data_IF_998658212273
#
_entry.id   IF_998658212273
#
_cell.length_a   1.000
_cell.length_b   1.000
_cell.length_c   1.000
_cell.angle_alpha   90.00
_cell.angle_beta   90.00
_cell.angle_gamma   90.00
#
_symmetry.space_group_name_H-M   'P 1'
#
loop_
_entity.id
_entity.type
_entity.pdbx_description
1 polymer ?
#
# COMPACT_ATOMS: atom_id res chain seq x y z
N UNK A 1 18.22 -7.61 -5.25
CA UNK A 1 16.61 -8.07 -5.15
C UNK A 1 16.27 -7.43 -6.87
N UNK A 2 15.86 -8.45 -7.42
CA UNK A 2 15.08 -8.20 -8.55
C UNK A 2 13.70 -7.77 -8.23
N UNK A 3 13.10 -7.01 -8.76
CA UNK A 3 11.58 -6.82 -8.31
C UNK A 3 10.78 -7.87 -9.11
N UNK A 4 9.80 -7.95 -8.69
CA UNK A 4 8.38 -9.28 -9.30
C UNK A 4 7.68 -8.35 -10.14
N UNK A 5 8.20 -6.93 -10.27
CA UNK A 5 7.12 -6.05 -11.17
C UNK A 5 8.24 -5.29 -12.07
N UNK A 6 7.92 -5.25 -13.50
CA UNK A 6 8.46 -4.51 -14.53
C UNK A 6 7.31 -3.39 -14.43
N UNK A 7 8.61 -1.82 -14.85
CA UNK A 7 8.31 -0.89 -14.94
C UNK A 7 8.56 -0.49 -16.43
N UNK A 8 7.38 0.32 -16.97
CA UNK A 8 8.01 1.09 -18.65
C UNK A 8 7.43 2.01 -18.51
N UNK A 9 8.66 2.72 -18.14
CA UNK A 9 8.45 4.70 -18.04
C UNK A 9 8.10 5.48 -19.05
N UNK A 10 8.12 4.57 -20.76
CA UNK A 10 8.53 5.95 -21.32
C UNK A 10 7.76 4.35 -22.59
N UNK A 11 7.05 3.88 -23.03
CA UNK A 11 6.17 3.18 -24.02
C UNK A 11 6.97 3.76 -25.32
N UNK A 12 6.74 3.78 -26.72
CA UNK A 12 7.30 3.72 -28.39
C UNK A 12 5.73 4.26 -28.15
N UNK A 13 6.28 5.74 -28.60
CA UNK A 13 5.31 6.83 -29.22
C UNK A 13 4.74 7.26 -27.82
N UNK A 14 5.18 7.40 -26.49
CA UNK A 14 4.01 7.88 -25.76
C UNK A 14 5.05 8.76 -24.84
N UNK A 15 5.07 9.81 -24.37
CA UNK A 15 5.86 11.13 -24.16
C UNK A 15 6.20 11.01 -22.60
N UNK A 16 7.52 10.80 -22.87
CA UNK A 16 8.09 10.02 -21.49
C UNK A 16 7.84 11.19 -20.05
N UNK A 17 7.91 11.01 -18.66
CA UNK A 17 7.88 11.21 -17.96
C UNK A 17 8.46 11.06 -16.29
N UNK A 18 9.18 11.65 -15.86
CA UNK A 18 10.19 10.90 -14.38
C UNK A 18 8.75 10.67 -13.09
N UNK A 19 7.63 11.53 -13.70
CA UNK A 19 6.39 11.15 -12.42
C UNK A 19 5.65 10.12 -11.96
N UNK A 20 5.99 8.78 -13.21
CA UNK A 20 5.50 7.90 -13.19
C UNK A 20 6.03 6.73 -14.08
N UNK A 21 5.28 5.29 -13.90
CA UNK A 21 6.01 4.24 -15.30
C UNK A 21 4.21 4.53 -15.74
N UNK A 22 4.53 4.48 -17.16
CA UNK A 22 3.05 4.41 -18.14
C UNK A 22 2.33 2.93 -17.74
N UNK A 23 3.68 2.24 -18.18
CA UNK A 23 3.04 0.53 -17.22
C UNK A 23 3.30 -0.21 -16.60
N UNK A 24 2.70 -0.92 -15.36
CA UNK A 24 3.26 -1.31 -14.73
C UNK A 24 2.58 -2.34 -14.50
N UNK A 25 3.66 -3.95 -14.83
CA UNK A 25 2.99 -5.17 -14.08
C UNK A 25 3.63 -6.14 -13.71
N UNK A 26 2.97 -7.43 -13.14
CA UNK A 26 4.06 -8.52 -12.42
C UNK A 26 3.21 -9.41 -12.11
N UNK A 27 3.66 -10.66 -10.94
CA UNK A 27 3.09 -11.72 -10.79
C UNK A 27 2.77 -11.69 -9.13
N UNK A 28 1.66 -12.39 -8.55
CA UNK A 28 1.32 -11.86 -7.22
C UNK A 28 0.23 -11.84 -6.86
N UNK A 29 0.06 -11.76 -5.58
CA UNK A 29 -1.55 -11.85 -4.38
C UNK A 29 -1.89 -10.64 -4.87
N UNK A 30 -2.73 -10.22 -5.57
CA UNK A 30 -3.44 -8.89 -5.49
C UNK A 30 -3.85 -8.27 -4.05
N UNK A 31 -3.11 -7.07 -4.10
CA UNK A 31 -4.23 -6.22 -2.49
C UNK A 31 -4.68 -4.68 -3.62
N UNK A 32 -5.70 -4.45 -2.78
CA UNK A 32 -6.40 -3.27 -3.02
C UNK A 32 -6.25 -2.84 -1.86
N UNK A 33 -5.87 -1.62 -1.59
CA UNK A 33 -5.88 -0.91 -0.40
C UNK A 33 -6.68 0.41 -0.96
N UNK A 34 -7.65 0.69 0.36
CA UNK A 34 -8.35 1.95 0.11
C UNK A 34 -7.72 3.08 0.08
N UNK A 35 -8.10 4.15 -0.45
CA UNK A 35 -7.94 5.58 -0.08
C UNK A 35 -7.39 5.86 1.32
N UNK A 36 -6.09 6.32 1.66
CA UNK A 36 -5.52 6.71 2.93
C UNK A 36 -5.75 8.49 3.06
N UNK A 37 -5.92 8.60 3.98
CA UNK A 37 -6.48 10.21 4.24
C UNK A 37 -5.24 10.44 5.37
N UNK A 38 -5.34 12.04 5.82
CA UNK A 38 -4.27 12.56 6.54
C UNK A 38 -5.01 12.34 8.17
N UNK A 39 -5.07 10.73 8.41
CA UNK A 39 -6.01 10.78 9.91
C UNK A 39 -4.73 9.80 10.81
N UNK A 40 -4.49 10.24 11.97
CA UNK A 40 -3.68 9.43 12.86
C UNK A 40 -4.36 8.61 13.35
N UNK A 41 -4.38 7.23 14.23
CA UNK A 41 -5.27 6.80 14.82
C UNK A 41 -6.12 6.48 15.56
N UNK A 42 -6.22 7.69 16.25
CA UNK A 42 -7.59 8.01 16.72
C UNK A 42 -8.64 8.82 15.93
N UNK A 43 -7.99 8.91 14.71
CA UNK A 43 -9.29 9.40 13.66
C UNK A 43 -9.21 11.11 13.41
N UNK A 44 -8.02 11.59 14.30
CA UNK A 44 -8.21 13.21 13.97
C UNK A 44 -7.10 13.85 12.78
N UNK A 45 -7.82 14.41 12.41
CA UNK A 45 -6.73 15.41 11.20
C UNK A 45 -5.44 15.53 11.62
N UNK A 46 -4.26 15.43 11.16
CA UNK A 46 -2.98 15.81 11.22
C UNK A 46 -2.63 16.74 9.95
N UNK A 47 -2.14 17.65 10.19
CA UNK A 47 -1.98 18.96 9.21
C UNK A 47 -2.89 19.93 9.02
N UNK A 48 -3.80 20.45 9.15
CA UNK A 48 -5.29 21.04 9.01
C UNK A 48 -4.31 22.50 8.00
N UNK A 49 -4.54 22.63 6.88
CA UNK A 49 -4.11 23.88 5.98
C UNK A 49 -2.55 23.53 5.49
N UNK A 50 -1.70 22.07 6.08
CA UNK A 50 -0.45 21.76 5.16
C UNK A 50 -0.51 20.47 4.76
N UNK A 51 -0.88 20.88 3.34
CA UNK A 51 -0.62 20.01 2.30
C UNK A 51 0.85 18.65 2.51
N UNK A 52 1.75 19.74 3.04
CA UNK A 52 3.10 18.66 3.13
C UNK A 52 2.93 17.38 4.58
N UNK A 53 2.40 18.19 5.74
CA UNK A 53 1.82 17.24 6.91
C UNK A 53 1.11 16.41 6.51
N UNK A 54 0.17 16.73 5.31
CA UNK A 54 -0.86 15.72 5.55
C UNK A 54 -0.43 14.62 4.32
N UNK A 55 0.45 15.23 3.53
CA UNK A 55 0.86 14.29 2.40
C UNK A 55 1.70 12.89 3.24
N UNK A 56 2.84 13.69 4.24
CA UNK A 56 3.09 12.64 4.92
C UNK A 56 2.44 11.48 5.68
N UNK A 57 1.56 12.25 6.32
CA UNK A 57 0.63 11.02 6.94
C UNK A 57 -0.02 10.11 5.92
N UNK A 58 -0.36 10.52 4.96
CA UNK A 58 -1.39 9.71 3.76
C UNK A 58 0.00 8.86 3.71
N UNK A 59 0.85 9.08 3.09
CA UNK A 59 1.81 7.92 2.84
C UNK A 59 2.46 7.07 4.71
N UNK A 60 2.14 7.80 5.12
CA UNK A 60 2.85 6.56 6.13
C UNK A 60 1.58 5.50 6.78
N UNK A 61 0.41 6.21 6.77
CA UNK A 61 -1.11 5.50 6.46
C UNK A 61 -0.88 4.44 5.62
N UNK A 62 -0.78 4.67 4.21
CA UNK A 62 -0.71 3.78 2.96
C UNK A 62 0.82 2.83 3.05
N UNK A 63 1.90 2.81 4.28
CA UNK A 63 2.58 2.00 4.02
C UNK A 63 2.27 0.88 5.38
N UNK A 64 1.51 1.54 6.42
CA UNK A 64 0.63 0.38 7.48
C UNK A 64 -0.50 -0.63 7.01
N UNK A 65 -0.93 0.13 5.57
CA UNK A 65 -1.92 -1.08 5.20
C UNK A 65 -1.02 -2.24 4.38
N UNK A 66 0.22 -1.39 3.49
CA UNK A 66 1.31 -2.34 2.11
C UNK A 66 1.31 -3.12 3.34
N UNK A 67 1.82 -2.85 4.80
CA UNK A 67 2.83 -3.91 5.73
C UNK A 67 1.88 -4.96 6.23
N UNK A 68 0.01 -4.12 6.30
CA UNK A 68 -0.79 -5.46 6.59
C UNK A 68 -1.00 -6.34 5.71
N UNK A 69 -0.65 -6.45 4.45
CA UNK A 69 -0.72 -7.08 3.40
C UNK A 69 0.53 -8.01 3.04
N UNK A 70 1.87 -7.93 3.89
CA UNK A 70 2.80 -7.97 3.72
C UNK A 70 3.66 -7.76 2.42
N UNK A 71 3.08 -6.38 2.17
CA UNK A 71 3.72 -6.02 1.00
C UNK A 71 4.46 -4.59 1.71
N UNK A 72 5.35 -4.06 0.61
CA UNK A 72 6.53 -2.55 0.69
C UNK A 72 6.06 -2.06 -0.36
N UNK A 73 6.09 -0.38 -0.63
CA UNK A 73 6.04 0.54 -1.73
C UNK A 73 6.76 -0.11 -2.77
N UNK A 74 7.67 -1.23 -2.78
CA UNK A 74 7.97 -1.34 -4.14
C UNK A 74 7.30 -2.88 -4.71
N UNK A 75 5.90 -3.39 -3.80
CA UNK A 75 5.48 -3.98 -4.71
C UNK A 75 3.77 -3.18 -4.96
N UNK A 76 3.44 -2.28 -4.79
CA UNK A 76 3.13 -1.07 -5.60
C UNK A 76 2.69 -1.02 -6.94
N UNK A 77 1.76 -1.33 -7.30
CA UNK A 77 1.49 -1.41 -9.16
C UNK A 77 0.80 -0.10 -9.50
N UNK A 78 0.29 0.64 -9.08
CA UNK A 78 -0.97 1.91 -9.19
C UNK A 78 -1.25 2.68 -7.87
N UNK A 79 -1.09 4.12 -7.95
CA UNK A 79 -1.40 5.05 -7.08
C UNK A 79 -2.21 6.27 -8.00
N UNK A 80 -3.71 6.00 -6.94
CA UNK A 80 -4.40 7.26 -7.32
C UNK A 80 -4.33 8.25 -6.72
N UNK A 81 -4.63 9.43 -6.58
CA UNK A 81 -4.59 10.87 -6.25
C UNK A 81 -5.53 11.58 -6.24
N UNK A 82 -6.42 12.14 -5.21
CA UNK A 82 -7.53 12.65 -4.93
C UNK A 82 -7.15 14.09 -4.12
N UNK A 83 -6.52 15.07 -4.89
CA UNK A 83 -6.19 16.36 -4.40
C UNK A 83 -7.69 17.85 -4.26
N UNK A 84 -7.72 18.50 -3.51
CA UNK A 84 -8.65 19.84 -3.46
C UNK A 84 -7.95 20.64 -4.48
N UNK A 85 -7.08 21.10 -4.25
CA UNK A 85 -6.15 22.03 -4.93
C UNK A 85 -4.68 21.63 -5.93
N UNK A 86 -4.29 21.00 -7.24
CA UNK A 86 -3.77 20.52 -7.69
C UNK A 86 -1.94 21.35 -7.67
N UNK A 87 -2.33 22.36 -7.01
CA UNK A 87 -0.96 23.46 -6.44
C UNK A 87 -0.42 22.64 -5.20
N UNK A 88 -0.72 21.79 -4.41
CA UNK A 88 -0.60 20.47 -3.57
C UNK A 88 0.66 19.65 -4.44
N UNK A 89 0.67 19.32 -5.65
CA UNK A 89 1.47 18.13 -6.19
C UNK A 89 2.76 18.11 -5.74
N UNK A 90 3.49 19.48 -5.83
CA UNK A 90 4.80 19.48 -5.17
C UNK A 90 5.29 18.58 -3.84
N UNK A 91 4.46 19.11 -2.67
CA UNK A 91 4.45 18.85 -1.92
C UNK A 91 4.20 17.34 -1.45
N UNK A 92 3.19 16.71 -2.35
CA UNK A 92 2.79 15.63 -2.34
C UNK A 92 3.68 14.56 -2.91
N UNK A 93 4.27 14.97 -3.98
CA UNK A 93 5.29 13.84 -4.73
C UNK A 93 6.66 14.12 -3.83
N UNK A 94 6.79 15.28 -3.08
CA UNK A 94 8.09 15.00 -2.07
C UNK A 94 7.76 13.80 -1.48
N UNK A 95 6.72 13.82 -0.63
CA UNK A 95 6.34 12.59 0.36
C UNK A 95 6.09 11.41 0.04
N UNK A 96 6.04 11.19 -1.37
CA UNK A 96 5.64 9.84 -2.00
C UNK A 96 7.31 9.30 -2.49
N UNK A 97 8.36 10.67 -2.79
CA UNK A 97 9.71 10.16 -3.32
C UNK A 97 10.57 9.17 -2.03
N UNK A 98 9.92 10.70 -1.08
CA UNK A 98 10.99 9.34 0.33
C UNK A 98 10.51 8.03 0.44
N UNK A 99 9.74 7.35 0.11
CA UNK A 99 9.06 6.38 0.20
C UNK A 99 10.08 5.30 -1.35
N UNK A 100 10.18 5.82 -2.09
CA UNK A 100 10.25 5.21 -3.47
C UNK A 100 12.26 5.22 -3.27
N UNK A 101 12.45 6.22 -2.99
CA UNK A 101 13.89 6.29 -2.78
C UNK A 101 15.08 6.29 -3.96
N UNK A 102 14.52 6.94 -5.29
CA UNK A 102 14.77 6.72 -6.90
C UNK A 102 14.59 5.38 -7.26
N UNK A 103 14.27 4.34 -6.80
CA UNK A 103 13.35 3.46 -7.43
C UNK A 103 12.33 3.82 -8.41
N UNK A 104 12.05 3.02 -9.37
CA UNK A 104 10.72 2.95 -10.59
C UNK A 104 9.71 3.45 -9.69
N UNK A 105 8.85 4.30 -10.45
CA UNK A 105 7.62 4.81 -10.02
C UNK A 105 6.68 3.79 -10.14
N UNK A 106 5.78 3.76 -9.56
CA UNK A 106 4.35 2.53 -9.97
C UNK A 106 3.41 3.61 -11.12
N UNK A 107 2.39 3.19 -11.92
CA UNK A 107 1.91 3.46 -12.59
C UNK A 107 0.69 5.01 -11.67
N UNK A 108 0.95 6.13 -12.04
CA UNK A 108 -0.39 6.90 -11.54
C UNK A 108 -1.58 7.74 -11.94
N UNK A 109 -2.42 8.34 -11.63
CA UNK A 109 -3.36 9.27 -12.03
C UNK A 109 -3.39 10.65 -10.52
N UNK A 110 -3.57 11.57 -11.15
CA UNK A 110 -3.97 12.43 -10.17
C UNK A 110 -4.78 13.37 -10.78
N UNK A 111 -6.11 13.61 -10.29
CA UNK A 111 -7.54 14.71 -9.90
C UNK A 111 -7.73 15.42 -9.18
N UNK A 112 -8.02 16.61 -9.45
CA UNK A 112 -8.48 17.52 -9.03
C UNK A 112 -10.08 17.08 -8.36
N UNK A 113 -10.60 17.49 -7.49
CA UNK A 113 -11.82 16.60 -6.41
C UNK A 113 -12.09 18.17 -6.51
N UNK A 114 -13.70 18.16 -6.13
CA UNK A 114 -14.53 19.58 -5.63
C UNK A 114 -14.83 19.55 -3.79
N UNK A 115 -14.24 18.13 -3.68
CA UNK A 115 -14.13 18.05 -1.97
C UNK A 115 -13.79 16.36 -1.74
N UNK A 116 -13.33 16.28 -0.58
CA UNK A 116 -13.02 14.86 0.43
C UNK A 116 -13.81 14.84 1.33
N UNK A 117 -14.14 13.84 2.14
CA UNK A 117 -14.51 12.80 2.91
C UNK A 117 -14.88 13.99 4.70
N UNK A 118 -14.01 14.79 3.88
CA UNK A 118 -14.05 15.84 5.53
C UNK A 118 -13.44 17.22 4.57
N UNK A 119 -13.64 18.19 5.48
CA UNK A 119 -13.68 19.36 4.49
C UNK A 119 -11.90 19.81 4.85
N UNK A 120 -11.48 19.34 6.21
CA UNK A 120 -9.47 19.50 6.07
C UNK A 120 -8.96 18.51 5.64
N UNK A 121 -9.18 18.19 4.82
CA UNK A 121 -8.70 17.25 4.44
C UNK A 121 -7.57 17.64 2.83
N UNK A 122 -7.00 17.59 2.21
CA UNK A 122 -5.94 18.33 1.16
C UNK A 122 -6.11 17.08 -0.05
N UNK A 123 -5.72 15.82 0.55
CA UNK A 123 -5.65 14.63 -0.71
C UNK A 123 -5.84 13.56 0.14
N UNK A 124 -6.13 12.98 -0.60
CA UNK A 124 -6.41 10.91 -0.14
C UNK A 124 -5.93 10.09 -1.77
N UNK A 125 -4.96 9.06 -1.37
CA UNK A 125 -4.35 8.67 -2.01
C UNK A 125 -3.96 6.85 -1.37
N UNK A 126 -5.10 6.38 -2.64
CA UNK A 126 -5.44 4.83 -3.08
C UNK A 126 -4.02 4.07 -3.85
N UNK A 127 -4.37 3.05 -3.50
CA UNK A 127 -3.42 1.87 -3.73
C UNK A 127 -3.82 0.63 -4.35
N UNK A 128 -2.86 0.22 -5.30
CA UNK A 128 -2.81 -1.12 -5.87
C UNK A 128 -1.35 -1.72 -5.78
N UNK A 129 -1.44 -3.06 -5.55
CA UNK A 129 -0.07 -3.92 -4.69
C UNK A 129 0.02 -5.58 -5.59
N UNK A 130 0.86 -5.59 -6.16
CA UNK A 130 0.90 -7.22 -6.13
C UNK A 130 1.95 -7.96 -5.25
N UNK A 131 1.86 -8.59 -4.11
CA UNK A 131 2.65 -9.18 -3.53
C UNK A 131 3.52 -10.44 -4.10
N UNK A 132 4.38 -10.48 -4.20
CA UNK A 132 5.19 -11.81 -4.42
C UNK A 132 4.73 -12.91 -3.43
N UNK A 133 4.35 -14.03 -4.10
CA UNK A 133 4.19 -15.42 -3.15
C UNK A 133 5.67 -15.98 -2.61
N UNK A 134 6.88 -16.02 -3.31
CA UNK A 134 7.93 -16.04 -3.09
C UNK A 134 8.28 -16.37 -1.51
N UNK A 135 7.95 -16.15 -0.61
CA UNK A 135 7.92 -15.40 0.84
C UNK A 135 7.28 -16.60 1.70
N UNK A 136 6.38 -17.77 1.40
CA UNK A 136 5.66 -18.10 2.39
C UNK A 136 6.03 -19.57 2.67
N UNK A 137 7.51 -19.64 2.40
CA UNK A 137 8.02 -21.00 2.70
C UNK A 137 8.66 -21.35 3.85
N UNK A 138 9.08 -19.93 4.75
CA UNK A 138 9.64 -20.15 6.52
C UNK A 138 9.27 -19.46 7.13
N UNK A 139 8.45 -20.51 7.83
CA UNK A 139 7.58 -19.76 9.27
C UNK A 139 6.34 -20.94 9.55
N UNK A 140 6.17 -22.31 9.19
CA UNK A 140 5.13 -23.12 9.87
C UNK A 140 6.50 -24.38 10.73
N UNK A 141 7.06 -23.84 12.07
CA UNK A 141 7.51 -24.98 12.84
C UNK A 141 6.71 -25.60 13.32
N UNK A 142 6.90 -27.11 13.04
CA UNK A 142 5.80 -28.13 13.56
C UNK A 142 5.76 -28.02 15.46
N UNK A 143 4.35 -27.71 15.23
CA UNK A 143 3.49 -28.05 16.77
C UNK A 143 2.91 -29.17 16.41
N UNK A 144 3.76 -30.61 17.16
CA UNK A 144 3.59 -31.47 17.57
C UNK A 144 2.27 -31.35 18.23
N UNK A 145 1.21 -31.88 17.14
CA UNK A 145 -0.64 -32.54 18.29
C UNK A 145 -0.27 -33.37 19.17
N UNK A 146 -0.70 -32.84 20.22
CA UNK A 146 -0.41 -34.22 21.28
C UNK A 146 -1.75 -35.07 21.10
N UNK A 147 -1.04 -36.42 20.76
CA UNK A 147 -2.33 -37.65 20.48
C UNK A 147 -3.14 -37.82 21.77
N UNK A 148 -4.10 -37.26 21.30
CA UNK A 148 -5.24 -37.75 22.58
C UNK A 148 -4.97 -39.02 22.81
N UNK A 149 -4.79 -39.23 24.08
CA UNK A 149 -4.66 -40.57 24.71
C UNK A 149 -6.20 -41.37 25.09
N UNK A 150 -6.49 -41.95 24.56
CA UNK A 150 -7.56 -43.13 24.49
C UNK A 150 -7.35 -43.34 26.27
N UNK A 151 -8.04 -42.81 26.87
CA UNK A 151 -8.56 -43.72 28.36
C UNK A 151 -9.67 -44.01 28.00
N UNK A 152 -9.14 -45.42 28.50
CA UNK A 152 -10.01 -46.98 28.66
C UNK A 152 -10.85 -46.52 30.06
N UNK A 153 -11.96 -46.89 29.79
CA UNK A 153 -13.27 -46.97 30.24
C UNK A 153 -13.74 -48.65 30.62
N UNK A 154 -13.27 -49.17 31.70
CA UNK A 154 -13.50 -50.76 32.23
C UNK A 154 -14.56 -50.28 33.25
N UNK A 155 -16.06 -51.00 32.68
CA UNK A 155 -16.42 -51.80 33.54
C UNK A 155 -17.82 -50.76 34.96
N UNK A 156 -18.84 -51.14 35.21
CA UNK A 156 -18.85 -52.41 36.06
C UNK A 156 -20.15 -53.08 35.81
N UNK A 157 -20.21 -54.50 36.04
CA UNK A 157 -21.39 -56.00 36.56
C UNK A 157 -22.55 -55.17 36.64
N UNK A 158 -23.76 -56.06 36.32
CA UNK A 158 -24.71 -56.95 37.26
C UNK A 158 -25.12 -58.06 36.64
#
# INVERSE_FOLDING_TARGET
MTSHLTHVPAPEGVAATPQYSHVVWGTGRFVAISGQCALDASGAVVGEGDAAAQARQVFANLGRCLAAAGAGFGDVVKLTYFVTDLAHLPAIREARDAHFAGAPLPASSAVQVSALVRPELLLEVEAFALVSERGRETGTAGGSRPRLRSVGGGEPAQ
#
